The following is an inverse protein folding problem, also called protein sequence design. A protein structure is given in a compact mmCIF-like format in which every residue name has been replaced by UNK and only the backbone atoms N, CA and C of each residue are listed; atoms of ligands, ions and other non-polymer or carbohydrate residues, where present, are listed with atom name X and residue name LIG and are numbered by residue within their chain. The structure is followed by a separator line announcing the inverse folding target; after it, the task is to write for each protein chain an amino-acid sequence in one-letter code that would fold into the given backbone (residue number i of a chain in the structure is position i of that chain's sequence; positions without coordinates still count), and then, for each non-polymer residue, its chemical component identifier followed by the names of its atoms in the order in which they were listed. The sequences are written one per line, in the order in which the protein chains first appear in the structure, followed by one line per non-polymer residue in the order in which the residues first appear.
data_IF_010151903011
#
_entry.id   IF_010151903011
#
_cell.length_a   1.000
_cell.length_b   1.000
_cell.length_c   1.000
_cell.angle_alpha   90.00
_cell.angle_beta   90.00
_cell.angle_gamma   90.00
#
_symmetry.space_group_name_H-M   'P 1'
#
loop_
_entity.id
_entity.type
_entity.pdbx_description
1 polymer ?
#
# COMPACT_ATOMS: atom_id res chain seq x y z
N UNK A 1 -6.63 -5.37 -33.51
CA UNK A 1 -7.02 -5.60 -32.00
C UNK A 1 -8.14 -5.65 -32.03
N UNK A 2 -9.18 -6.21 -30.58
CA UNK A 2 -10.92 -5.61 -30.79
C UNK A 2 -10.46 -4.24 -30.42
N UNK A 3 -11.67 -3.34 -30.96
CA UNK A 3 -11.52 -1.92 -30.59
C UNK A 3 -12.80 -1.43 -30.11
N UNK A 4 -13.57 -0.73 -29.24
CA UNK A 4 -14.51 -0.31 -28.81
C UNK A 4 -16.07 0.42 -30.48
N UNK A 5 -15.79 -0.09 -31.55
CA UNK A 5 -16.25 0.15 -32.29
C UNK A 5 -16.51 -0.80 -33.14
N UNK A 6 -15.72 -2.19 -32.93
CA UNK A 6 -16.22 -3.62 -33.53
C UNK A 6 -17.18 -4.05 -31.99
N UNK A 7 -17.52 -3.47 -31.03
CA UNK A 7 -18.30 -4.12 -30.21
C UNK A 7 -20.28 -3.77 -30.50
N UNK A 8 -20.59 -5.24 -30.09
CA UNK A 8 -21.98 -5.19 -30.55
C UNK A 8 -23.05 -3.88 -29.81
N UNK A 9 -23.83 -3.72 -29.85
CA UNK A 9 -25.10 -2.95 -29.59
C UNK A 9 -24.76 -3.75 -28.00
N UNK A 10 -24.68 -4.73 -27.59
CA UNK A 10 -25.33 -5.25 -26.48
C UNK A 10 -23.98 -5.24 -25.14
N UNK A 11 -22.47 -4.73 -25.76
CA UNK A 11 -21.20 -4.93 -24.87
C UNK A 11 -21.30 -3.23 -24.98
N UNK A 12 -21.92 -2.65 -26.25
CA UNK A 12 -21.43 -1.01 -25.76
C UNK A 12 -22.53 -0.63 -24.41
N UNK A 13 -23.84 -0.87 -24.60
CA UNK A 13 -24.96 -0.55 -23.59
C UNK A 13 -24.21 -1.17 -22.28
N UNK A 14 -23.77 -2.14 -22.13
CA UNK A 14 -23.51 -2.81 -20.91
C UNK A 14 -22.17 -1.94 -20.27
N UNK A 15 -21.72 -1.75 -21.42
CA UNK A 15 -19.74 -1.27 -20.50
C UNK A 15 -20.00 -0.01 -20.63
N UNK A 16 -19.77 0.62 -21.67
CA UNK A 16 -19.82 2.26 -22.01
C UNK A 16 -21.07 3.32 -22.06
N UNK A 17 -22.25 2.84 -22.04
CA UNK A 17 -23.21 3.93 -21.99
C UNK A 17 -23.78 4.40 -20.67
N UNK A 18 -24.01 5.68 -20.37
CA UNK A 18 -24.52 6.10 -19.19
C UNK A 18 -23.85 6.02 -18.11
N UNK A 19 -22.47 6.02 -17.64
CA UNK A 19 -21.63 5.76 -16.96
C UNK A 19 -22.00 6.79 -15.94
N UNK A 20 -22.04 6.95 -14.96
CA UNK A 20 -22.12 7.66 -13.60
C UNK A 20 -20.44 7.95 -13.05
N UNK A 21 -19.41 6.87 -13.12
CA UNK A 21 -18.21 6.94 -12.74
C UNK A 21 -17.58 5.72 -13.59
N UNK A 22 -16.43 6.11 -14.09
CA UNK A 22 -15.01 5.14 -14.17
C UNK A 22 -14.00 5.72 -13.35
N UNK A 23 -13.59 4.52 -13.08
CA UNK A 23 -12.80 4.28 -11.89
C UNK A 23 -11.12 4.02 -12.41
N UNK A 24 -10.20 4.71 -12.25
CA UNK A 24 -9.10 4.40 -13.48
C UNK A 24 -7.94 3.05 -12.16
N UNK A 25 -7.35 2.26 -12.27
CA UNK A 25 -7.25 1.61 -11.46
C UNK A 25 -8.17 0.67 -10.47
N UNK A 26 -7.62 -0.70 -11.03
CA UNK A 26 -8.17 -1.59 -10.06
C UNK A 26 -7.25 -2.07 -8.65
N UNK A 27 -6.63 -1.26 -8.00
CA UNK A 27 -6.02 -1.76 -6.97
C UNK A 27 -6.69 -1.14 -4.97
N UNK A 28 -6.57 -1.03 -4.32
CA UNK A 28 -7.27 -1.22 -2.90
C UNK A 28 -8.12 0.28 -3.02
N UNK A 29 -7.06 1.08 -3.30
CA UNK A 29 -7.84 2.75 -3.81
C UNK A 29 -9.22 2.67 -4.99
N UNK A 30 -9.18 1.98 -5.48
CA UNK A 30 -9.60 1.96 -6.43
C UNK A 30 -11.45 1.19 -6.18
N UNK A 31 -10.99 0.15 -5.82
CA UNK A 31 -11.82 -0.79 -5.57
C UNK A 31 -12.94 0.00 -4.05
N UNK A 32 -11.79 0.21 -3.19
CA UNK A 32 -12.91 0.80 -2.13
C UNK A 32 -13.53 1.53 -2.62
N UNK A 33 -13.29 2.49 -3.29
CA UNK A 33 -13.80 3.75 -3.76
C UNK A 33 -15.28 3.68 -4.83
N UNK A 34 -15.27 2.33 -5.73
CA UNK A 34 -16.17 1.73 -6.08
C UNK A 34 -17.04 1.32 -5.22
N UNK A 35 -16.57 0.63 -3.87
CA UNK A 35 -17.39 -0.16 -3.26
C UNK A 35 -18.56 0.87 -2.82
N UNK A 36 -17.55 1.97 -1.89
CA UNK A 36 -18.10 3.04 -0.91
C UNK A 36 -19.39 4.18 -2.16
N UNK A 37 -18.40 4.43 -3.39
CA UNK A 37 -19.72 4.86 -4.03
C UNK A 37 -21.25 4.02 -4.23
N UNK A 38 -21.15 2.73 -4.22
CA UNK A 38 -22.08 1.46 -4.89
C UNK A 38 -23.05 1.67 -3.59
N UNK A 39 -22.13 1.80 -2.59
CA UNK A 39 -23.39 1.66 -1.03
C UNK A 39 -23.85 3.15 -0.89
N UNK A 40 -23.14 4.56 -1.21
CA UNK A 40 -23.73 5.68 -1.26
C UNK A 40 -24.53 5.89 -2.24
N UNK A 41 -24.68 5.25 -3.87
CA UNK A 41 -25.20 5.78 -5.01
C UNK A 41 -25.93 4.20 -5.64
N UNK A 42 -26.89 3.27 -5.00
CA UNK A 42 -26.91 2.22 -5.10
C UNK A 42 -27.44 1.72 -6.81
N UNK A 43 -27.58 2.64 -7.74
CA UNK A 43 -28.33 2.48 -8.83
C UNK A 43 -26.93 3.04 -10.08
N UNK A 44 -25.90 4.16 -9.70
CA UNK A 44 -24.70 4.03 -10.50
C UNK A 44 -24.11 3.19 -11.29
N UNK A 45 -23.60 3.47 -12.06
CA UNK A 45 -23.51 2.54 -13.34
C UNK A 45 -21.67 3.08 -12.95
N UNK A 46 -21.28 1.57 -12.43
CA UNK A 46 -19.71 2.47 -12.18
C UNK A 46 -18.58 1.15 -12.86
N UNK A 47 -17.73 1.65 -13.59
CA UNK A 47 -17.01 1.01 -14.14
C UNK A 47 -15.80 1.28 -14.08
N UNK A 48 -14.79 0.11 -13.78
CA UNK A 48 -13.09 0.35 -13.20
C UNK A 48 -12.65 -0.45 -14.56
N UNK A 49 -11.87 0.39 -14.83
CA UNK A 49 -10.22 -0.09 -15.80
C UNK A 49 -9.33 -0.18 -15.33
N UNK A 50 -8.42 -1.35 -15.50
CA UNK A 50 -7.14 -2.07 -15.33
C UNK A 50 -6.05 -2.06 -16.52
N UNK A 51 -5.28 -1.43 -16.91
CA UNK A 51 -4.26 -1.35 -17.23
C UNK A 51 -3.29 -3.06 -18.06
N UNK A 52 -3.36 -3.77 -16.83
CA UNK A 52 -2.88 -4.91 -16.75
C UNK A 52 -4.50 -6.04 -16.71
N UNK A 53 -3.59 -7.19 -17.26
CA UNK A 53 -5.02 -8.26 -17.17
C UNK A 53 -4.74 -9.00 -16.04
N UNK A 54 -4.78 -8.54 -14.91
CA UNK A 54 -4.99 -8.55 -13.39
C UNK A 54 -4.11 -7.00 -12.62
N UNK A 55 -4.81 -7.04 -11.18
CA UNK A 55 -4.48 -5.75 -10.77
C UNK A 55 -2.77 -6.19 -10.24
N UNK A 56 -2.06 -5.57 -11.07
CA UNK A 56 -0.74 -5.40 -11.56
C UNK A 56 0.40 -4.48 -10.25
N UNK A 57 -0.59 -3.39 -9.91
CA UNK A 57 0.03 -2.26 -9.02
C UNK A 57 0.88 -2.64 -8.15
N UNK A 58 0.93 -1.61 -7.20
CA UNK A 58 1.74 -1.28 -5.73
C UNK A 58 0.68 -2.29 -4.60
N UNK A 59 -0.83 -2.29 -5.03
CA UNK A 59 -1.96 -3.53 -3.77
C UNK A 59 -1.15 -4.45 -3.97
N UNK A 60 -0.50 -5.13 -4.78
CA UNK A 60 -0.06 -7.05 -5.19
C UNK A 60 1.20 -7.27 -4.76
N UNK A 61 1.88 -6.38 -5.18
CA UNK A 61 3.53 -6.15 -5.11
C UNK A 61 3.86 -6.17 -3.76
N UNK A 62 3.28 -5.37 -2.38
CA UNK A 62 3.54 -5.52 -1.28
C UNK A 62 4.09 -6.36 -0.59
N UNK A 63 4.55 -6.36 0.61
CA UNK A 63 4.83 -7.10 2.04
C UNK A 63 4.03 -7.47 2.56
N UNK A 64 2.32 -6.76 2.64
CA UNK A 64 1.29 -7.18 3.58
C UNK A 64 1.46 -6.70 4.55
N UNK A 65 1.35 -5.64 4.80
CA UNK A 65 2.17 -5.32 6.49
C UNK A 65 0.66 -4.28 6.97
N UNK A 66 -0.22 -4.67 7.87
CA UNK A 66 -1.18 -4.08 8.42
C UNK A 66 -0.40 -3.21 9.36
N UNK A 67 0.60 -2.36 9.43
CA UNK A 67 1.14 -1.38 10.35
C UNK A 67 0.88 0.11 10.51
N UNK A 68 1.12 0.66 11.13
CA UNK A 68 0.65 2.28 11.30
C UNK A 68 1.98 3.02 11.65
N UNK A 69 2.62 2.43 12.23
CA UNK A 69 3.89 3.45 12.09
C UNK A 69 5.04 2.92 13.73
N UNK A 70 6.30 2.48 13.14
CA UNK A 70 7.59 2.13 14.24
C UNK A 70 8.36 3.52 14.89
N UNK A 71 8.83 3.06 16.23
CA UNK A 71 8.86 3.69 16.96
C UNK A 71 10.27 4.86 16.70
N UNK A 72 11.37 4.13 15.40
CA UNK A 72 12.48 5.14 14.99
C UNK A 72 11.78 5.48 13.41
N UNK A 73 10.87 4.91 12.50
CA UNK A 73 10.12 5.63 11.82
C UNK A 73 9.45 6.93 12.71
N UNK A 74 8.64 7.26 13.99
CA UNK A 74 8.21 8.17 14.42
C UNK A 74 9.11 9.37 14.58
N UNK A 75 10.22 8.28 15.03
CA UNK A 75 11.21 9.50 15.83
C UNK A 75 12.25 9.91 14.21
N UNK A 76 12.39 9.89 13.38
CA UNK A 76 12.86 10.33 12.02
C UNK A 76 11.83 11.34 11.39
N UNK A 77 10.48 11.04 11.76
CA UNK A 77 9.05 11.98 11.06
C UNK A 77 9.84 13.15 11.80
N UNK A 78 9.14 13.01 13.21
CA UNK A 78 9.03 14.17 14.05
C UNK A 78 10.30 14.97 14.02
N UNK A 79 11.40 14.33 13.55
CA UNK A 79 12.36 15.43 13.55
C UNK A 79 13.04 16.09 12.21
N UNK A 80 11.82 15.82 11.12
CA UNK A 80 11.98 16.36 10.05
C UNK A 80 10.20 17.55 9.55
N UNK A 81 9.32 16.95 10.18
CA UNK A 81 8.06 17.91 9.54
C UNK A 81 7.23 17.55 11.04
N UNK A 82 6.60 18.74 11.04
CA UNK A 82 5.52 19.11 12.48
C UNK A 82 4.86 18.19 12.97
N UNK A 83 4.59 17.77 14.52
CA UNK A 83 4.06 17.19 15.24
C UNK A 83 2.56 16.80 14.65
N UNK A 84 1.80 17.86 14.32
CA UNK A 84 0.74 17.34 13.85
C UNK A 84 0.44 16.66 12.60
N UNK A 85 1.80 16.95 11.45
CA UNK A 85 1.51 16.04 10.34
C UNK A 85 1.64 14.75 10.54
N UNK A 86 2.75 14.56 11.86
CA UNK A 86 2.91 13.21 11.65
C UNK A 86 1.85 12.66 12.53
N UNK A 87 1.33 13.03 13.56
CA UNK A 87 0.26 12.49 13.91
C UNK A 87 -0.77 12.57 13.05
N UNK A 88 -1.20 13.27 12.42
CA UNK A 88 -2.43 12.94 11.40
C UNK A 88 -1.95 11.65 10.45
N UNK A 89 -0.96 11.84 10.13
CA UNK A 89 -0.48 10.49 9.29
C UNK A 89 -0.34 9.34 10.14
N UNK A 90 -0.21 9.17 11.25
CA UNK A 90 -0.55 7.82 12.41
C UNK A 90 -1.84 7.51 12.30
N UNK A 91 -3.13 9.06 12.70
CA UNK A 91 -4.68 8.10 12.86
C UNK A 91 -4.94 8.05 11.30
N UNK A 92 -4.35 8.58 10.46
CA UNK A 92 -5.20 8.03 9.01
C UNK A 92 -4.53 6.52 8.80
N UNK A 93 -3.47 6.69 9.00
CA UNK A 93 -2.94 5.28 8.95
C UNK A 93 -3.90 3.75 9.95
N UNK A 94 -4.37 4.24 10.94
CA UNK A 94 -4.64 3.45 12.35
C UNK A 94 -5.93 3.72 11.75
N UNK A 95 -7.43 4.51 11.37
CA UNK A 95 -8.68 4.67 11.04
C UNK A 95 -8.43 3.90 9.76
N UNK A 96 -7.91 4.38 8.68
CA UNK A 96 -7.75 3.60 7.44
C UNK A 96 -7.67 1.90 7.43
N UNK A 97 -7.12 1.70 8.84
CA UNK A 97 -7.12 0.00 8.69
C UNK A 97 -8.21 -0.50 9.59
N UNK A 98 -8.84 0.58 10.10
CA UNK A 98 -10.47 0.03 10.66
C UNK A 98 -11.23 0.11 9.72
N UNK A 99 -10.96 1.12 8.78
CA UNK A 99 -12.23 1.25 7.56
C UNK A 99 -11.81 -0.13 7.02
N UNK A 100 -10.52 -0.68 6.45
CA UNK A 100 -10.30 -2.10 5.76
C UNK A 100 -11.21 -2.94 6.41
N UNK A 101 -11.01 -3.40 7.64
CA UNK A 101 -11.62 -4.53 8.74
C UNK A 101 -12.79 -4.31 8.66
N UNK A 102 -13.69 -2.86 8.60
CA UNK A 102 -14.93 -2.93 8.20
C UNK A 102 -15.67 -3.04 6.90
N UNK A 103 -14.54 -2.80 6.08
CA UNK A 103 -15.08 -3.17 4.35
C UNK A 103 -14.97 -4.64 4.18
N UNK A 104 -13.76 -5.17 4.67
CA UNK A 104 -14.11 -6.84 4.60
C UNK A 104 -13.45 -7.50 5.65
N UNK A 105 -13.83 -8.45 6.55
CA UNK A 105 -13.73 -9.59 7.30
C UNK A 105 -12.49 -9.53 6.92
N UNK A 106 -11.52 -9.46 8.10
CA UNK A 106 -10.45 -9.48 8.65
C UNK A 106 -9.77 -10.76 8.13
N UNK A 107 -10.77 -12.37 8.80
CA UNK A 107 -10.26 -13.29 8.41
C UNK A 107 -10.15 -14.07 6.73
N UNK A 108 -10.80 -13.61 5.72
CA UNK A 108 -10.97 -13.78 4.60
C UNK A 108 -10.00 -13.24 4.19
N UNK A 109 -8.94 -12.04 4.80
CA UNK A 109 -8.11 -11.54 3.95
C UNK A 109 -6.21 -12.29 4.82
N UNK A 110 -6.83 -13.04 5.73
CA UNK A 110 -5.55 -13.54 6.52
C UNK A 110 -4.99 -12.64 7.33
N UNK A 111 -5.57 -11.74 7.77
CA UNK A 111 -5.07 -10.93 8.70
C UNK A 111 -4.86 -11.77 9.97
N UNK A 112 -3.58 -11.36 10.47
CA UNK A 112 -2.69 -12.09 11.79
C UNK A 112 -2.40 -10.88 12.64
N UNK A 113 -3.01 -10.75 13.63
CA UNK A 113 -2.52 -9.95 15.02
C UNK A 113 -1.17 -10.34 15.46
N UNK A 114 -0.39 -10.38 14.29
CA UNK A 114 1.71 -10.64 15.28
C UNK A 114 1.95 -10.26 15.89
N UNK A 115 1.85 -9.00 16.03
CA UNK A 115 2.69 -7.59 16.11
C UNK A 115 3.65 -7.94 15.31
N UNK A 116 4.60 -6.25 15.52
CA UNK A 116 5.95 -5.95 14.77
C UNK A 116 6.72 -5.38 15.93
N UNK A 117 8.22 -6.03 15.29
CA UNK A 117 9.07 -5.42 15.97
C UNK A 117 10.31 -4.25 14.99
N UNK A 118 10.85 -3.27 15.62
CA UNK A 118 11.45 -2.37 15.06
C UNK A 118 12.71 -2.57 15.49
N UNK A 119 13.93 -2.90 14.59
CA UNK A 119 15.16 -3.57 15.06
C UNK A 119 16.55 -2.29 15.40
N UNK A 120 17.10 -2.03 16.57
CA UNK A 120 17.85 -1.01 16.55
C UNK A 120 19.31 -2.03 16.50
N UNK A 121 20.34 -1.81 15.40
CA UNK A 121 21.43 -1.92 15.25
C UNK A 121 22.59 -1.90 16.13
N UNK A 122 22.44 -0.75 16.87
CA UNK A 122 23.47 0.33 17.09
C UNK A 122 22.87 0.59 18.98
N UNK A 123 24.15 0.59 20.11
CA UNK A 123 23.42 1.34 20.72
C UNK A 123 23.09 2.90 20.99
N UNK A 124 23.71 3.59 20.44
CA UNK A 124 23.86 5.49 19.81
C UNK A 124 22.34 5.03 19.14
N UNK A 125 21.60 4.53 18.42
CA UNK A 125 20.03 4.27 17.82
C UNK A 125 19.20 4.08 18.94
N UNK A 126 19.50 3.68 20.24
CA UNK A 126 18.24 3.45 20.84
C UNK A 126 17.79 5.09 21.46
N UNK A 127 16.02 4.97 21.38
CA UNK A 127 15.89 5.95 21.73
C UNK A 127 15.74 6.23 23.32
N UNK A 128 15.09 7.42 23.53
CA UNK A 128 15.18 7.82 24.87
C UNK A 128 13.89 7.74 25.55
N UNK A 129 13.84 7.00 26.85
CA UNK A 129 12.39 6.48 27.76
C UNK A 129 11.50 7.73 27.40
N UNK A 130 11.68 8.99 27.49
CA UNK A 130 11.02 10.29 27.64
C UNK A 130 10.23 10.30 26.11
N UNK A 131 11.18 9.53 25.04
CA UNK A 131 10.67 9.57 23.71
C UNK A 131 9.45 8.36 23.60
N UNK A 132 9.82 7.32 24.37
CA UNK A 132 8.75 6.31 23.83
C UNK A 132 7.62 6.39 25.09
N UNK A 133 7.32 7.45 26.00
CA UNK A 133 6.75 7.58 26.82
C UNK A 133 5.75 8.35 26.19
N UNK A 134 6.64 9.73 25.31
CA UNK A 134 5.57 10.44 24.53
C UNK A 134 4.83 9.85 23.05
N UNK A 135 5.71 9.05 22.64
CA UNK A 135 4.55 8.20 21.50
C UNK A 135 3.86 7.42 21.94
N UNK A 136 3.64 6.46 23.22
CA UNK A 136 2.99 5.86 23.71
C UNK A 136 1.76 7.12 24.30
N UNK A 137 2.06 8.19 24.89
CA UNK A 137 0.84 8.46 25.11
C UNK A 137 0.33 9.10 23.96
N UNK A 138 0.83 9.88 22.84
CA UNK A 138 0.12 10.11 21.16
C UNK A 138 -0.66 9.15 21.30
N UNK A 139 -0.04 8.11 20.81
CA UNK A 139 -0.95 6.76 20.76
C UNK A 139 -1.79 6.50 21.20
N UNK A 140 -1.98 6.63 22.31
CA UNK A 140 -3.03 5.88 22.94
C UNK A 140 -4.29 7.30 23.02
N UNK A 141 -3.61 8.74 23.04
CA UNK A 141 -4.64 9.03 22.31
C UNK A 141 -5.69 9.31 21.29
N UNK A 142 -4.92 8.04 20.31
CA UNK A 142 -5.85 7.64 18.62
C UNK A 142 -5.98 6.88 19.36
N UNK A 143 -5.63 5.49 19.36
CA UNK A 143 -5.95 3.73 19.22
C UNK A 143 -6.76 3.24 21.10
N UNK A 144 -6.21 4.27 21.87
CA UNK A 144 -7.15 4.15 22.94
C UNK A 144 -6.44 2.69 23.77
N UNK A 145 -5.06 2.23 23.26
CA UNK A 145 -4.20 1.44 23.67
C UNK A 145 -3.48 1.52 24.28
N UNK A 146 -2.73 1.34 25.78
CA UNK A 146 -1.75 2.38 26.30
C UNK A 146 -0.58 1.33 26.30
N UNK A 147 0.42 1.58 26.10
CA UNK A 147 1.69 1.53 26.18
C UNK A 147 1.81 0.36 24.93
N UNK A 148 1.48 0.54 23.58
CA UNK A 148 1.55 0.22 22.49
C UNK A 148 3.33 -0.40 21.83
N UNK A 149 4.08 0.68 22.24
CA UNK A 149 5.21 0.78 22.35
C UNK A 149 6.62 0.54 23.45
N UNK A 150 7.32 -0.80 23.04
CA UNK A 150 7.85 -1.50 24.62
C UNK A 150 9.40 -2.06 24.16
N UNK A 151 10.20 -1.87 24.67
CA UNK A 151 11.71 -2.39 24.53
C UNK A 151 11.02 -3.72 24.55
N UNK A 152 12.09 -4.96 23.45
CA UNK A 152 11.75 -5.99 23.66
C UNK A 152 12.51 -6.82 23.83
N UNK A 153 13.88 -6.75 24.34
CA UNK A 153 15.30 -7.76 24.08
C UNK A 153 15.01 -9.16 23.94
N UNK A 154 13.88 -9.42 24.73
CA UNK A 154 13.89 -10.74 24.44
C UNK A 154 13.66 -11.70 22.76
N UNK A 155 13.09 -10.03 21.76
CA UNK A 155 12.65 -10.81 20.13
C UNK A 155 14.17 -11.31 19.52
N UNK A 156 15.26 -10.90 20.19
CA UNK A 156 16.99 -10.91 19.58
C UNK A 156 16.87 -12.41 19.78
N UNK A 157 16.75 -13.02 20.90
CA UNK A 157 16.84 -14.25 21.02
C UNK A 157 15.76 -15.31 20.77
N UNK A 158 14.69 -15.20 20.61
CA UNK A 158 13.48 -15.41 20.44
C UNK A 158 13.44 -15.79 18.31
N UNK A 159 14.06 -14.90 17.94
CA UNK A 159 13.99 -15.05 16.36
C UNK A 159 14.91 -15.22 16.11
N UNK A 160 16.25 -15.26 16.97
CA UNK A 160 17.82 -15.39 16.12
C UNK A 160 18.44 -14.52 15.89
N UNK A 161 18.02 -13.36 15.87
CA UNK A 161 18.72 -12.07 15.83
C UNK A 161 20.18 -11.98 15.78
N UNK A 162 21.00 -11.51 14.85
CA UNK A 162 22.44 -11.15 15.19
C UNK A 162 22.90 -9.88 14.67
N UNK A 163 23.77 -8.95 15.28
CA UNK A 163 23.85 -7.84 15.27
C UNK A 163 23.18 -6.84 15.28
N UNK A 164 22.20 -7.31 16.18
CA UNK A 164 20.99 -6.22 16.96
C UNK A 164 21.28 -6.14 18.59
N UNK A 165 21.33 -4.68 18.56
CA UNK A 165 21.32 -4.10 20.23
C UNK A 165 19.81 -4.01 21.03
N UNK A 166 18.85 -4.00 20.05
CA UNK A 166 17.58 -3.66 21.01
C UNK A 166 16.00 -3.83 20.15
N UNK A 167 15.31 -4.06 20.72
CA UNK A 167 14.16 -4.55 19.67
C UNK A 167 12.65 -3.81 20.65
N UNK A 168 11.82 -3.08 19.43
CA UNK A 168 11.08 -1.93 20.02
C UNK A 168 9.69 -2.89 19.31
N UNK A 169 8.94 -3.42 20.01
CA UNK A 169 7.58 -4.13 19.81
C UNK A 169 6.40 -2.94 20.04
N UNK A 170 5.31 -3.52 18.87
CA UNK A 170 3.92 -2.58 19.16
C UNK A 170 2.99 -4.20 18.75
N UNK A 171 2.44 -4.66 19.47
CA UNK A 171 1.09 -5.54 19.75
C UNK A 171 0.07 -5.22 18.83
N UNK A 172 0.15 -4.17 18.73
CA UNK A 172 -1.30 -3.79 17.87
C UNK A 172 -0.96 -4.03 15.94
N UNK A 173 -0.30 -4.28 15.73
CA UNK A 173 0.28 -4.39 14.43
C UNK A 173 0.13 -5.98 13.66
N UNK A 174 0.11 -6.05 12.48
CA UNK A 174 0.24 -7.38 12.34
C UNK A 174 0.36 -7.53 10.72
N UNK A 175 -0.37 -8.75 10.34
CA UNK A 175 0.31 -8.64 8.59
C UNK A 175 -1.45 -9.37 7.85
N UNK A 176 -1.13 -9.27 6.89
CA UNK A 176 -2.17 -9.71 5.58
C UNK A 176 -1.98 -10.40 4.82
N UNK A 177 -2.74 -11.47 3.95
CA UNK A 177 -2.19 -11.75 2.36
C UNK A 177 -2.98 -10.56 1.41
N UNK A 178 -2.03 -9.83 0.63
CA UNK A 178 -2.62 -9.36 -0.23
C UNK A 178 -3.04 -9.51 -1.38
N UNK A 179 -2.87 -10.91 -1.88
CA UNK A 179 -3.92 -11.20 -3.37
C UNK A 179 -5.23 -11.75 -2.59
N UNK A 180 -5.14 -12.46 -1.32
CA UNK A 180 -6.57 -12.56 -0.94
C UNK A 180 -7.55 -11.10 -0.59
N UNK A 181 -6.99 -9.94 -0.12
CA UNK A 181 -7.14 -8.59 0.10
C UNK A 181 -8.06 -8.27 -1.14
N UNK A 182 -7.25 -8.04 -2.29
CA UNK A 182 -7.58 -7.74 -3.80
C UNK A 182 -9.00 -8.57 -4.25
N UNK A 183 -9.01 -9.78 -4.24
CA UNK A 183 -9.54 -10.91 -4.35
C UNK A 183 -10.93 -10.62 -4.01
N UNK A 184 -11.09 -10.42 -2.30
CA UNK A 184 -12.00 -10.26 -1.92
C UNK A 184 -12.88 -8.65 -1.78
N UNK A 185 -11.56 -7.52 -2.03
CA UNK A 185 -12.51 -6.01 -2.72
C UNK A 185 -12.71 -6.27 -4.15
N UNK A 186 -12.60 -6.89 -5.05
CA UNK A 186 -12.70 -7.27 -6.23
C UNK A 186 -14.50 -8.71 -6.22
N UNK A 187 -14.19 -9.16 -5.42
CA UNK A 187 -15.81 -9.82 -5.38
C UNK A 187 -17.12 -8.84 -4.84
N UNK A 188 -16.55 -7.91 -3.81
CA UNK A 188 -17.49 -7.09 -2.80
C UNK A 188 -17.89 -6.17 -3.69
N UNK A 189 -16.90 -5.56 -4.86
CA UNK A 189 -17.37 -4.33 -5.89
C UNK A 189 -18.52 -5.44 -7.02
N UNK A 190 -17.99 -6.27 -7.51
CA UNK A 190 -18.34 -7.27 -8.44
C UNK A 190 -19.79 -7.52 -7.97
N UNK A 191 -20.24 -7.72 -6.69
CA UNK A 191 -21.40 -8.66 -6.40
C UNK A 191 -22.43 -7.18 -5.86
N UNK A 192 -21.62 -5.78 -5.94
CA UNK A 192 -22.49 -4.53 -5.94
C UNK A 192 -23.15 -4.01 -7.50
N UNK A 193 -22.11 -4.72 -8.08
CA UNK A 193 -23.00 -4.61 -9.70
C UNK A 193 -21.52 -3.73 -10.14
N UNK A 194 -20.55 -3.37 -9.74
CA UNK A 194 -19.40 -2.46 -10.11
C UNK A 194 -18.47 -3.61 -11.43
N UNK A 195 -18.45 -2.75 -12.67
CA UNK A 195 -18.34 -3.17 -13.97
C UNK A 195 -16.27 -3.40 -14.24
N UNK A 196 -16.09 -4.36 -14.02
CA UNK A 196 -14.56 -4.34 -14.55
C UNK A 196 -14.20 -4.53 -15.87
N UNK A 197 -13.19 -3.94 -16.51
CA UNK A 197 -12.44 -4.22 -17.65
C UNK A 197 -10.68 -4.39 -17.52
N UNK A 198 -10.21 -5.60 -17.87
CA UNK A 198 -8.96 -5.54 -17.79
C UNK A 198 -8.10 -5.38 -19.11
N UNK A 199 -6.34 -4.63 -19.24
CA UNK A 199 -6.13 -4.47 -20.97
C UNK A 199 -6.44 -3.10 -21.05
N UNK A 200 -7.26 -2.56 -20.15
CA UNK A 200 -7.53 -1.05 -20.76
C UNK A 200 -6.86 -0.12 -19.96
N UNK A 201 -5.83 0.48 -20.82
CA UNK A 201 -4.87 1.65 -20.34
C UNK A 201 -5.52 2.64 -20.91
N UNK A 202 -5.82 3.63 -19.83
CA UNK A 202 -6.57 5.36 -20.00
C UNK A 202 -5.05 6.23 -20.19
N UNK A 203 -4.79 6.65 -22.13
CA UNK A 203 -4.43 7.22 -22.08
C UNK A 203 -4.37 8.81 -21.76
N UNK A 204 -5.07 9.55 -22.18
CA UNK A 204 -5.43 10.99 -21.53
C UNK A 204 -7.01 10.68 -20.95
N UNK A 205 -7.29 12.21 -20.85
CA UNK A 205 -8.51 12.22 -20.46
C UNK A 205 -9.13 13.55 -20.25
N UNK A 206 -10.29 13.91 -21.03
CA UNK A 206 -10.58 15.78 -21.40
C UNK A 206 -11.98 15.77 -20.61
N UNK A 207 -11.86 16.86 -19.85
CA UNK A 207 -13.46 16.98 -18.97
C UNK A 207 -13.85 18.44 -19.66
N UNK A 208 -15.31 18.32 -20.12
CA UNK A 208 -16.22 19.88 -20.74
C UNK A 208 -17.05 20.40 -19.06
N UNK A 209 -16.57 20.11 -17.79
CA UNK A 209 -17.16 19.78 -16.62
C UNK A 209 -18.54 19.63 -16.39
N UNK A 210 -19.26 18.60 -17.28
CA UNK A 210 -20.44 17.76 -17.41
C UNK A 210 -19.83 16.06 -17.97
N UNK A 211 -18.77 16.10 -18.75
CA UNK A 211 -19.12 14.62 -18.93
C UNK A 211 -17.30 14.80 -18.97
N UNK A 212 -16.30 13.87 -18.87
CA UNK A 212 -15.04 13.14 -19.26
C UNK A 212 -14.72 12.39 -20.20
N UNK A 213 -14.15 12.92 -20.93
CA UNK A 213 -13.95 12.29 -22.39
C UNK A 213 -12.65 11.35 -21.94
N UNK A 214 -12.72 9.88 -22.60
CA UNK A 214 -11.30 9.27 -22.21
C UNK A 214 -10.81 8.56 -23.45
N UNK A 215 -9.36 8.82 -23.73
CA UNK A 215 -8.80 8.55 -24.65
C UNK A 215 -8.03 7.05 -24.02
N UNK A 216 -8.43 5.67 -24.61
CA UNK A 216 -7.62 4.58 -24.19
C UNK A 216 -7.25 3.56 -25.31
N UNK A 217 -6.35 2.24 -25.08
CA UNK A 217 -5.77 1.73 -26.01
C UNK A 217 -6.90 0.93 -26.77
N UNK A 218 -7.74 0.98 -25.85
CA UNK A 218 -9.22 0.27 -26.52
C UNK A 218 -10.10 0.71 -27.71
N UNK A 219 -10.11 2.37 -27.36
CA UNK A 219 -10.79 3.18 -27.95
C UNK A 219 -11.35 4.61 -27.12
N UNK A 220 -12.18 5.46 -27.56
CA UNK A 220 -12.57 6.54 -26.93
C UNK A 220 -14.17 6.43 -26.43
N UNK A 221 -14.92 6.67 -24.78
CA UNK A 221 -15.71 6.82 -24.20
C UNK A 221 -16.13 8.04 -23.20
N UNK A 222 -17.16 8.38 -23.04
CA UNK A 222 -17.53 9.24 -22.00
C UNK A 222 -17.82 9.09 -20.89
N UNK A 223 -17.91 9.57 -19.82
CA UNK A 223 -18.46 9.38 -18.39
C UNK A 223 -18.99 10.06 -17.82
N UNK A 224 -19.61 10.49 -16.35
CA UNK A 224 -20.24 11.47 -16.04
C UNK A 224 -18.89 11.94 -15.01
N UNK A 225 -18.66 11.03 -14.20
CA UNK A 225 -17.20 11.68 -13.54
C UNK A 225 -16.14 10.28 -14.07
N UNK A 226 -14.64 10.81 -13.40
CA UNK A 226 -13.71 9.86 -13.61
C UNK A 226 -13.01 10.05 -12.57
N UNK A 227 -12.18 8.94 -11.52
CA UNK A 227 -11.60 9.10 -10.21
C UNK A 227 -10.46 8.51 -10.73
N UNK A 228 -9.39 9.06 -10.28
CA UNK A 228 -7.72 8.43 -11.05
C UNK A 228 -7.21 7.53 -9.62
N UNK A 229 -7.02 6.58 -9.57
CA UNK A 229 -6.42 5.77 -8.59
C UNK A 229 -5.45 4.45 -9.22
N UNK A 230 -4.54 5.32 -9.79
CA UNK A 230 -3.20 4.95 -10.30
C UNK A 230 -2.31 5.37 -9.45
N UNK A 231 -2.00 5.69 -7.87
CA UNK A 231 -0.79 6.11 -7.43
C UNK A 231 0.46 6.35 -7.79
N UNK A 232 1.95 5.59 -8.19
CA UNK A 232 2.46 6.21 -8.43
C UNK A 232 2.91 6.97 -10.21
N UNK A 233 1.86 5.89 -11.04
CA UNK A 233 1.32 6.17 -12.57
C UNK A 233 1.03 7.39 -12.60
N UNK A 234 0.34 8.14 -11.77
CA UNK A 234 -1.09 9.32 -11.85
C UNK A 234 -0.06 10.69 -12.37
N UNK A 235 1.16 10.47 -12.11
CA UNK A 235 2.14 11.73 -12.59
C UNK A 235 1.74 11.99 -14.32
N UNK A 236 1.70 11.11 -15.08
CA UNK A 236 0.81 11.56 -16.28
C UNK A 236 -0.38 12.22 -16.45
N UNK A 237 -0.93 12.39 -15.18
CA UNK A 237 -2.42 12.63 -15.35
C UNK A 237 -2.53 14.23 -14.36
N UNK A 238 -1.52 14.23 -13.55
CA UNK A 238 -1.79 15.19 -12.59
C UNK A 238 -0.02 15.98 -12.00
N UNK A 239 -0.34 17.08 -12.50
CA UNK A 239 1.35 17.58 -11.90
C UNK A 239 1.49 18.48 -10.54
N UNK A 240 1.16 17.61 -9.71
CA UNK A 240 1.63 17.55 -8.27
C UNK A 240 2.55 17.09 -7.97
N UNK A 241 3.14 16.88 -6.35
CA UNK A 241 4.57 16.65 -5.70
C UNK A 241 4.02 15.03 -5.85
N UNK A 242 3.91 14.30 -6.70
CA UNK A 242 4.21 13.00 -6.97
C UNK A 242 4.75 12.45 -7.63
N UNK A 243 5.95 11.34 -7.41
CA UNK A 243 6.92 10.62 -7.91
C UNK A 243 6.67 9.25 -7.79
N UNK A 244 7.22 8.23 -9.09
CA UNK A 244 6.89 6.91 -8.92
C UNK A 244 8.06 6.59 -8.42
N UNK A 245 8.15 5.60 -7.57
CA UNK A 245 9.28 4.95 -6.95
C UNK A 245 9.56 3.22 -6.60
N UNK A 246 10.17 2.37 -7.02
CA UNK A 246 10.03 1.60 -7.60
C UNK A 246 11.07 1.05 -5.49
N UNK A 247 10.21 -0.16 -5.20
CA UNK A 247 10.29 -0.93 -3.92
C UNK A 247 11.01 -2.24 -4.49
N UNK A 248 11.71 -2.72 -3.68
CA UNK A 248 12.36 -4.33 -4.31
C UNK A 248 12.19 -5.14 -3.30
N UNK A 249 11.19 -6.72 -3.50
CA UNK A 249 11.52 -7.40 -2.35
C UNK A 249 12.20 -8.73 -3.02
N UNK A 250 12.36 -9.73 -2.02
CA UNK A 250 13.01 -11.34 -2.28
C UNK A 250 11.96 -11.85 -1.36
N UNK A 251 11.88 -13.36 -1.49
CA UNK A 251 11.29 -14.33 -1.07
C UNK A 251 12.19 -15.28 -1.18
N UNK A 252 12.38 -15.93 0.25
CA UNK A 252 13.11 -17.65 0.50
C UNK A 252 12.02 -18.66 -0.14
N UNK A 253 12.80 -19.63 -0.13
CA UNK A 253 12.50 -21.16 -0.14
C UNK A 253 11.39 -21.45 0.64
N UNK A 254 10.73 -22.32 1.31
CA UNK A 254 10.13 -22.83 2.32
C UNK A 254 11.37 -23.46 3.35
N UNK A 255 11.49 -22.41 4.66
CA UNK A 255 12.65 -23.36 5.71
C UNK A 255 12.13 -23.72 6.79
N UNK A 256 12.98 -24.93 6.84
CA UNK A 256 12.57 -25.73 8.46
C UNK A 256 12.59 -25.09 9.56
N UNK A 257 11.75 -25.47 10.31
CA UNK A 257 11.68 -24.55 11.84
C UNK A 257 12.17 -23.04 12.09
N UNK A 258 11.74 -22.42 10.94
CA UNK A 258 11.50 -20.82 10.74
C UNK A 258 10.98 -20.21 12.19
N UNK A 259 12.14 -19.44 12.76
CA UNK A 259 11.48 -18.64 14.02
C UNK A 259 11.02 -17.35 13.74
N UNK A 260 11.54 -16.61 12.62
CA UNK A 260 10.54 -15.93 12.42
C UNK A 260 9.37 -15.65 12.17
N UNK A 261 8.54 -15.08 13.21
CA UNK A 261 7.02 -14.68 13.14
C UNK A 261 6.57 -13.27 13.28
N UNK A 262 5.94 -12.40 12.51
CA UNK A 262 5.66 -11.52 12.73
C UNK A 262 6.06 -10.61 11.49
N UNK A 263 5.82 -9.33 11.74
CA UNK A 263 6.46 -7.93 11.19
C UNK A 263 7.62 -7.22 11.52
N UNK A 264 8.66 -6.61 10.92
CA UNK A 264 9.76 -6.34 11.48
C UNK A 264 10.41 -5.19 10.64
N UNK A 265 10.80 -3.92 11.07
CA UNK A 265 11.26 -3.09 10.51
C UNK A 265 12.65 -2.66 10.99
N UNK A 266 13.54 -2.40 9.76
CA UNK A 266 14.98 -2.06 10.41
C UNK A 266 14.94 -0.83 9.65
N UNK A 267 16.20 0.27 10.02
CA UNK A 267 17.06 1.41 9.37
C UNK A 267 15.70 2.38 8.99
N UNK A 268 14.74 2.58 10.22
CA UNK A 268 13.77 3.75 10.23
C UNK A 268 12.71 3.63 9.02
N UNK A 269 12.61 2.09 8.48
CA UNK A 269 11.61 1.20 8.12
C UNK A 269 12.19 1.39 6.67
N UNK A 270 13.96 1.42 6.42
CA UNK A 270 13.53 1.25 5.28
C UNK A 270 14.21 -0.11 4.16
N UNK A 271 14.21 -0.36 5.93
CA UNK A 271 14.24 -2.53 5.27
C UNK A 271 13.02 -2.81 6.22
N UNK A 272 12.09 -4.16 5.48
CA UNK A 272 11.41 -4.56 6.24
C UNK A 272 11.03 -6.26 5.54
N UNK A 273 10.65 -6.71 6.63
CA UNK A 273 10.70 -8.01 6.55
C UNK A 273 9.37 -9.16 7.51
N UNK A 274 9.16 -10.07 6.92
CA UNK A 274 7.69 -10.55 7.62
C UNK A 274 8.30 -12.30 7.58
N UNK A 275 7.44 -13.39 7.94
CA UNK A 275 6.89 -14.79 7.55
C UNK A 275 5.91 -14.66 6.42
N UNK A 276 6.16 -15.85 5.83
CA UNK A 276 4.71 -15.91 5.15
C UNK A 276 4.81 -17.72 4.98
N UNK A 277 3.99 -18.33 6.19
CA UNK A 277 4.19 -19.27 6.57
C UNK A 277 5.72 -19.80 7.06
N UNK A 278 6.49 -20.21 6.36
CA UNK A 278 7.94 -21.09 6.65
C UNK A 278 8.65 -20.43 5.87
N UNK A 279 8.52 -19.12 5.27
CA UNK A 279 9.19 -18.33 4.40
C UNK A 279 9.63 -16.78 5.00
N UNK A 280 10.46 -16.12 4.23
CA UNK A 280 10.69 -15.18 4.90
C UNK A 280 10.66 -14.11 3.40
N UNK A 281 9.77 -12.97 3.81
CA UNK A 281 9.62 -12.00 2.65
C UNK A 281 10.37 -10.66 3.16
N UNK A 282 11.29 -10.47 2.58
CA UNK A 282 12.26 -9.28 3.25
C UNK A 282 12.23 -8.25 2.16
N UNK A 283 11.90 -7.24 2.14
CA UNK A 283 12.31 -5.81 1.06
C UNK A 283 13.19 -4.74 1.52
N UNK A 284 13.27 -3.38 1.08
CA UNK A 284 14.02 -2.27 1.17
C UNK A 284 15.14 -2.04 0.77
N UNK A 285 15.82 -1.18 1.05
CA UNK A 285 17.11 -0.56 0.46
C UNK A 285 16.82 0.32 -1.05
N UNK A 286 16.03 0.82 -1.01
CA UNK A 286 16.07 1.88 -1.96
C UNK A 286 16.59 3.16 -1.26
N UNK A 287 16.95 2.96 -0.19
CA UNK A 287 17.93 4.22 0.33
C UNK A 287 19.33 4.57 0.01
N UNK A 288 19.45 3.13 -0.52
CA UNK A 288 21.47 3.03 -1.23
C UNK A 288 21.25 3.76 -2.86
N UNK A 289 20.10 3.89 -3.19
CA UNK A 289 19.99 4.46 -4.32
C UNK A 289 18.64 4.86 -4.81
N UNK A 290 18.89 6.47 -4.05
CA UNK A 290 17.15 6.96 -4.47
C UNK A 290 16.96 7.10 -5.87
N UNK A 291 17.48 7.44 -7.05
CA UNK A 291 17.59 8.11 -8.15
C UNK A 291 17.66 7.00 -8.97
N UNK A 292 18.20 6.14 -8.75
CA UNK A 292 18.07 4.84 -9.89
C UNK A 292 16.69 4.48 -9.51
N UNK A 293 15.99 4.26 -8.55
CA UNK A 293 14.79 3.97 -7.77
C UNK A 293 13.83 4.90 -7.74
N UNK A 294 13.92 6.20 -8.20
CA UNK A 294 12.71 6.96 -9.08
C UNK A 294 12.51 6.72 -10.00
N UNK A 295 11.76 5.78 -10.38
CA UNK A 295 11.24 5.02 -11.67
C UNK A 295 9.49 4.37 -11.54
N UNK A 296 9.15 4.44 -12.67
CA UNK A 296 7.75 3.90 -13.01
C UNK A 296 8.14 2.43 -13.14
N UNK A 297 9.01 1.85 -14.04
CA UNK A 297 9.64 0.60 -14.54
C UNK A 297 9.71 -0.66 -13.37
N UNK A 298 9.25 -1.91 -13.71
CA UNK A 298 9.69 -3.07 -12.57
C UNK A 298 10.90 -3.38 -13.16
N UNK A 299 11.20 -4.47 -12.40
CA UNK A 299 12.55 -4.64 -11.90
C UNK A 299 13.24 -4.66 -10.72
N UNK A 300 14.42 -5.69 -10.60
CA UNK A 300 15.24 -5.28 -9.55
C UNK A 300 16.41 -4.96 -9.97
N UNK A 301 17.03 -4.57 -8.89
CA UNK A 301 18.65 -4.00 -9.24
C UNK A 301 19.88 -4.99 -8.44
N UNK A 302 20.93 -5.46 -8.76
CA UNK A 302 22.08 -6.11 -8.04
C UNK A 302 22.50 -5.95 -6.74
N UNK A 303 22.32 -4.36 -6.61
CA UNK A 303 23.13 -3.62 -5.49
C UNK A 303 21.93 -3.66 -4.31
N UNK A 304 21.04 -3.39 -4.30
CA UNK A 304 19.13 -3.47 -3.54
C UNK A 304 19.14 -5.09 -3.53
N UNK A 305 19.39 -6.19 -4.27
CA UNK A 305 19.54 -7.38 -4.32
C UNK A 305 20.42 -8.26 -3.48
N UNK A 306 21.63 -7.92 -3.26
CA UNK A 306 22.97 -7.96 -2.48
C UNK A 306 22.69 -7.09 -1.25
N UNK A 307 22.18 -6.39 -1.23
CA UNK A 307 22.06 -5.73 0.25
C UNK A 307 21.08 -6.47 1.39
N UNK A 308 20.18 -7.15 0.58
CA UNK A 308 18.85 -7.69 1.18
C UNK A 308 19.70 -8.84 1.59
N UNK A 309 19.94 -9.86 0.56
CA UNK A 309 20.75 -10.87 0.85
C UNK A 309 21.78 -11.13 1.86
N UNK A 310 22.70 -9.90 1.99
CA UNK A 310 23.81 -9.99 2.75
C UNK A 310 23.04 -9.48 4.31
N UNK A 311 22.17 -8.86 4.77
CA UNK A 311 20.98 -8.48 6.29
C UNK A 311 20.26 -9.94 6.19
N UNK A 312 19.82 -10.40 5.34
CA UNK A 312 19.49 -11.82 5.50
C UNK A 312 20.43 -12.70 6.62
N UNK A 313 22.09 -12.87 5.97
CA UNK A 313 22.81 -13.94 6.30
C UNK A 313 23.35 -13.55 7.68
N UNK A 314 23.59 -11.76 7.50
CA UNK A 314 24.25 -11.37 8.51
C UNK A 314 23.38 -11.20 9.84
N UNK A 315 22.29 -11.05 9.52
CA UNK A 315 21.15 -10.50 10.86
C UNK A 315 20.32 -11.44 11.18
N UNK A 316 19.10 -11.61 9.74
CA UNK A 316 18.02 -12.15 9.96
C UNK A 316 18.01 -13.53 10.29
N UNK A 317 18.66 -14.09 9.11
CA UNK A 317 18.75 -15.86 9.42
C UNK A 317 19.99 -16.23 9.43
N UNK A 318 20.99 -16.03 10.25
CA UNK A 318 22.75 -15.65 10.16
C UNK A 318 23.06 -17.21 10.54
N UNK A 319 22.32 -18.05 11.13
CA UNK A 319 22.90 -19.56 11.23
C UNK A 319 21.73 -20.50 10.42
N UNK A 320 20.60 -20.02 9.69
CA UNK A 320 19.79 -20.47 9.15
C UNK A 320 20.39 -21.06 7.72
N UNK A 321 20.52 -22.13 6.83
CA UNK A 321 20.07 -22.28 5.95
C UNK A 321 19.37 -22.01 4.91
N UNK A 322 19.13 -21.24 3.57
CA UNK A 322 18.15 -20.78 3.38
C UNK A 322 18.86 -20.71 1.50
N UNK A 323 17.57 -20.51 0.86
CA UNK A 323 17.64 -20.48 -0.67
C UNK A 323 16.22 -19.21 -0.91
N UNK A 324 16.96 -18.07 -1.84
CA UNK A 324 15.91 -17.33 -2.36
C UNK A 324 14.98 -17.89 -3.76
N UNK A 325 13.99 -17.95 -3.76
CA UNK A 325 12.84 -18.39 -4.58
C UNK A 325 12.09 -17.42 -5.90
N UNK A 326 12.15 -16.16 -5.17
CA UNK A 326 12.50 -15.05 -6.70
C UNK A 326 12.09 -13.77 -5.75
N UNK A 327 12.40 -13.25 -6.78
CA UNK A 327 12.32 -11.45 -6.45
C UNK A 327 11.57 -10.31 -7.37
N UNK A 328 10.40 -9.52 -6.50
CA UNK A 328 10.11 -9.11 -7.63
C UNK A 328 10.08 -7.43 -7.14
N UNK A 329 9.11 -6.28 -7.61
CA UNK A 329 9.51 -4.87 -7.37
C UNK A 329 7.74 -4.37 -7.79
N UNK A 330 7.64 -3.54 -6.87
CA UNK A 330 6.28 -2.73 -6.99
C UNK A 330 6.36 -1.17 -7.05
N UNK A 331 5.50 -0.36 -7.72
CA UNK A 331 5.79 1.26 -7.63
C UNK A 331 5.23 1.87 -6.85
N UNK A 332 5.61 2.26 -6.28
CA UNK A 332 5.08 3.46 -4.89
C UNK A 332 4.55 4.78 -5.75
N UNK A 333 3.96 5.46 -5.29
CA UNK A 333 3.70 6.92 -5.09
C UNK A 333 4.11 7.63 -4.05
N UNK A 334 4.86 8.27 -3.91
CA UNK A 334 5.66 8.89 -2.86
C UNK A 334 5.86 10.77 -3.37
N UNK A 335 6.07 11.58 -2.32
CA UNK A 335 5.89 12.95 -2.54
C UNK A 335 6.88 13.55 -1.34
N UNK A 336 7.37 14.71 -1.35
CA UNK A 336 7.43 15.47 0.08
C UNK A 336 7.22 15.36 1.80
N UNK A 337 6.24 14.62 1.30
CA UNK A 337 5.63 14.28 2.68
C UNK A 337 4.57 12.63 2.59
N UNK A 338 4.21 11.74 3.52
CA UNK A 338 3.83 10.88 3.24
C UNK A 338 2.06 10.51 3.39
N UNK A 339 1.44 12.25 3.16
CA UNK A 339 -0.01 12.34 3.07
C UNK A 339 -0.33 11.80 1.47
N UNK A 340 -1.57 11.51 2.00
CA UNK A 340 -2.19 11.05 0.25
C UNK A 340 -2.94 12.50 -0.10
N UNK A 341 -2.90 12.21 -1.61
CA UNK A 341 -3.15 13.38 -2.66
C UNK A 341 -4.83 12.94 -2.33
N UNK A 342 -5.51 13.41 -2.09
CA UNK A 342 -6.99 13.50 -2.20
C UNK A 342 -7.77 14.72 -2.23
N UNK A 343 -8.26 14.83 -4.40
CA UNK A 343 -8.56 16.09 -4.68
C UNK A 343 -9.43 15.82 -5.75
N UNK A 344 -10.37 17.45 -5.68
CA UNK A 344 -10.97 17.20 -7.27
C UNK A 344 -10.89 18.00 -7.87
N UNK A 345 -10.28 18.15 -9.24
CA UNK A 345 -9.33 18.99 -9.92
C UNK A 345 -10.57 20.00 -10.75
N UNK A 346 -11.60 19.14 -11.20
CA UNK A 346 -12.75 20.06 -11.94
C UNK A 346 -13.79 19.41 -11.28
N UNK A 347 -15.02 19.76 -12.23
CA UNK A 347 -16.58 19.56 -11.24
C UNK A 347 -16.57 17.77 -11.39
N UNK A 348 -15.93 17.15 -12.11
CA UNK A 348 -16.07 15.62 -12.44
C UNK A 348 -14.67 14.98 -12.84
N UNK A 349 -13.94 15.49 -12.69
CA UNK A 349 -12.44 14.77 -12.27
C UNK A 349 -11.80 14.88 -10.59
N UNK A 350 -11.14 13.60 -10.02
CA UNK A 350 -10.90 13.11 -8.57
C UNK A 350 -10.05 12.23 -8.49
N UNK A 351 -8.74 12.74 -8.10
CA UNK A 351 -7.59 11.74 -7.45
C UNK A 351 -7.45 11.22 -5.87
N UNK A 352 -7.13 10.14 -5.99
CA UNK A 352 -6.63 9.38 -4.80
C UNK A 352 -5.46 8.54 -5.11
N UNK A 353 -4.41 9.27 -4.34
CA UNK A 353 -2.80 8.82 -5.14
C UNK A 353 -2.13 9.34 -4.35
N UNK A 354 -0.79 8.35 -4.50
CA UNK A 354 0.37 9.00 -3.06
C UNK A 354 0.53 8.56 -2.17
N UNK A 355 0.08 7.06 -2.15
CA UNK A 355 0.01 6.42 -0.67
C UNK A 355 1.38 6.02 0.38
N UNK A 356 2.06 6.94 -0.38
CA UNK A 356 3.33 6.39 0.43
C UNK A 356 4.14 5.23 1.26
N UNK A 357 3.69 4.17 0.55
CA UNK A 357 4.22 3.04 0.81
C UNK A 357 3.01 2.37 2.11
N UNK A 358 2.14 3.28 2.40
CA UNK A 358 1.29 2.69 3.43
C UNK A 358 -0.28 2.45 2.50
N UNK A 359 0.21 2.07 1.43
CA UNK A 359 -1.68 1.53 0.67
C UNK A 359 -2.26 0.33 1.57
N UNK A 360 -1.94 -0.56 2.13
CA UNK A 360 -2.73 -1.28 3.07
C UNK A 360 -3.31 -0.43 4.00
N UNK A 361 -2.68 -0.03 4.88
CA UNK A 361 -3.53 1.11 5.97
C UNK A 361 -4.12 2.02 5.40
N UNK A 362 -4.21 3.15 4.54
CA UNK A 362 -4.92 4.32 4.04
C UNK A 362 -5.83 4.18 3.01
N UNK A 363 -5.22 2.74 2.42
CA UNK A 363 -6.05 2.55 0.74
C UNK A 363 -7.66 2.89 0.36
N UNK A 364 -7.71 2.06 2.03
CA UNK A 364 -9.69 1.89 2.27
C UNK A 364 -10.12 3.58 2.59
N UNK A 365 -9.40 3.94 3.76
CA UNK A 365 -10.35 5.48 4.10
C UNK A 365 -9.84 6.42 2.49
N UNK A 366 -8.99 6.42 1.83
CA UNK A 366 -8.85 7.31 0.92
C UNK A 366 -9.64 7.20 -0.05
N UNK A 367 -10.00 5.49 -0.70
CA UNK A 367 -11.80 5.15 -1.28
C UNK A 367 -12.75 5.98 -0.59
N UNK A 368 -13.11 5.91 0.99
CA UNK A 368 -14.13 6.34 1.56
C UNK A 368 -14.02 7.97 1.04
N UNK A 369 -12.99 8.52 1.22
CA UNK A 369 -12.68 9.90 1.34
C UNK A 369 -13.23 10.25 -0.10
N UNK A 370 -12.80 9.97 -1.19
CA UNK A 370 -13.16 10.04 -2.48
C UNK A 370 -14.54 9.94 -2.83
N UNK A 371 -15.51 8.97 -2.44
CA UNK A 371 -16.76 8.68 -2.49
C UNK A 371 -17.39 10.21 -1.93
N UNK A 372 -16.99 10.91 -0.71
CA UNK A 372 -17.70 11.42 0.00
C UNK A 372 -17.55 12.85 -1.18
N UNK A 373 -16.82 12.76 -2.23
CA UNK A 373 -16.88 14.44 -2.60
C UNK A 373 -17.48 14.27 -3.92
N UNK A 374 -18.73 13.55 -4.29
CA UNK A 374 -19.53 13.14 -4.88
C UNK A 374 -20.94 12.87 -3.94
#
# INVERSE_FOLDING_TARGET
MLNIKDLSFWEKSLYFEGLDFTIIGAGIVGLSTAIFLKEKFPRSKILILERGYLPSGASTKNAGFACFGSPTELYDDLSKISDEKVWNTFSLRYEGLKTLFELIDAKKIGYEKCGSWDLISKKEELLKDDFIAYINEKSFQICGVKYIYREDKMAIRNFGFQNIYSTYSNSEEGTINTGKLISELYKKATNLGVLSLFGIEVKTFESNGKEVFLETNFGEFKSANSIICTNGFAKQFLDDDIQAARAQVLITKPISDLKIKGSFHYDAGYYYFRNIENRVLFGGGRNLNFEREATDKFGTSEDIQDSLLHLLQTVILPDTKFEIDYAWSGIMGIGKDKSPIIKKTNKNVSFGVRMGGMGIAIGAEVGKSLSKLF
#
